data_IF_324248189817
#
_entry.id   IF_324248189817
#
_cell.length_a   1.000
_cell.length_b   1.000
_cell.length_c   1.000
_cell.angle_alpha   90.00
_cell.angle_beta   90.00
_cell.angle_gamma   90.00
#
_symmetry.space_group_name_H-M   'P 1'
#
loop_
_entity.id
_entity.type
_entity.pdbx_description
1 polymer ?
#
# COMPACT_ATOMS: atom_id res chain seq x y z
N UNK A 1 15.87 18.09 11.33
CA UNK A 1 16.44 17.12 9.78
C UNK A 1 16.47 18.32 8.91
N UNK A 2 17.13 18.09 7.79
CA UNK A 2 17.17 19.28 6.89
C UNK A 2 15.58 18.92 5.92
N UNK A 3 15.28 19.26 5.10
CA UNK A 3 13.52 19.49 5.00
C UNK A 3 14.22 18.93 3.07
N UNK A 4 14.02 18.38 2.30
CA UNK A 4 14.09 18.11 1.44
C UNK A 4 12.91 17.96 0.49
N UNK A 5 11.88 18.13 0.89
CA UNK A 5 10.12 17.64 0.31
C UNK A 5 10.03 18.73 -0.94
N UNK A 6 10.91 19.61 -1.22
CA UNK A 6 10.62 20.47 -2.49
C UNK A 6 12.45 20.70 -2.76
N UNK A 7 13.07 19.70 -2.44
CA UNK A 7 14.60 19.94 -2.95
C UNK A 7 14.88 18.75 -3.48
N UNK A 8 16.28 19.18 -4.04
CA UNK A 8 16.82 17.84 -4.50
C UNK A 8 17.47 16.96 -3.74
N UNK A 9 17.31 15.69 -3.39
CA UNK A 9 17.84 14.56 -2.80
C UNK A 9 19.38 14.58 -2.81
N UNK A 10 20.20 15.12 -2.14
CA UNK A 10 21.37 14.86 -2.51
C UNK A 10 21.95 13.28 -2.30
N UNK A 11 23.16 12.99 -2.93
CA UNK A 11 23.63 11.62 -3.47
C UNK A 11 23.78 10.63 -2.21
N UNK A 12 24.17 11.31 -1.15
CA UNK A 12 24.08 10.55 0.50
C UNK A 12 22.87 10.01 0.77
N UNK A 13 21.61 10.59 0.69
CA UNK A 13 20.32 10.33 0.82
C UNK A 13 19.29 9.27 -0.23
N UNK A 14 20.87 9.35 -0.93
CA UNK A 14 19.52 8.42 -2.18
C UNK A 14 19.36 6.91 -2.43
N UNK A 15 19.93 6.40 -0.96
CA UNK A 15 20.02 5.12 -0.99
C UNK A 15 20.87 4.32 -1.95
N UNK A 16 22.02 4.55 -2.35
CA UNK A 16 22.80 4.10 -3.52
C UNK A 16 22.61 4.37 -4.47
N UNK A 17 21.82 4.89 -5.52
CA UNK A 17 21.63 5.05 -6.96
C UNK A 17 22.30 5.96 -7.36
N UNK A 18 23.11 5.64 -8.64
CA UNK A 18 24.09 6.29 -8.68
C UNK A 18 23.90 7.03 -10.39
N UNK A 19 22.56 6.31 -11.19
CA UNK A 19 22.37 6.12 -12.16
C UNK A 19 21.65 7.35 -12.40
N UNK A 20 20.64 6.92 -13.94
CA UNK A 20 19.52 7.65 -13.70
C UNK A 20 18.34 8.58 -12.86
N UNK A 21 17.88 9.37 -12.53
CA UNK A 21 17.59 9.49 -11.90
C UNK A 21 16.26 10.98 -12.12
N UNK A 22 15.15 10.68 -11.74
CA UNK A 22 13.36 11.57 -12.05
C UNK A 22 12.75 11.17 -10.44
N UNK A 23 13.20 12.26 -9.72
CA UNK A 23 12.42 12.16 -8.52
C UNK A 23 12.37 13.10 -7.70
N UNK A 24 11.21 13.32 -6.97
CA UNK A 24 11.09 14.05 -5.33
C UNK A 24 11.03 13.66 -4.40
N UNK A 25 11.56 13.97 -3.39
CA UNK A 25 11.11 13.47 -1.71
C UNK A 25 9.84 13.50 -1.95
N UNK A 26 8.94 14.00 -2.06
CA UNK A 26 7.80 14.24 -1.86
C UNK A 26 7.06 14.57 -3.34
N UNK A 27 7.10 14.37 -3.79
CA UNK A 27 6.39 14.18 -5.35
C UNK A 27 4.84 15.08 -5.44
N UNK A 28 4.12 14.57 -4.43
CA UNK A 28 3.12 15.40 -3.99
C UNK A 28 3.45 16.72 -3.49
N UNK A 29 4.68 17.18 -3.00
CA UNK A 29 4.78 18.88 -2.63
C UNK A 29 5.19 19.77 -3.96
N UNK A 30 6.10 18.92 -4.93
CA UNK A 30 6.68 19.19 -6.27
C UNK A 30 5.56 19.28 -7.55
N UNK A 31 4.01 18.57 -7.38
CA UNK A 31 3.41 18.60 -8.78
C UNK A 31 2.00 18.56 -8.05
N UNK A 32 1.19 19.07 -9.09
CA UNK A 32 -0.38 18.61 -8.91
C UNK A 32 -0.93 17.42 -10.26
N UNK A 33 -1.71 16.95 -10.36
CA UNK A 33 -2.14 16.10 -11.29
C UNK A 33 -2.35 16.35 -12.87
N UNK A 34 -1.51 17.53 -13.44
CA UNK A 34 -1.31 18.13 -15.09
C UNK A 34 0.09 19.03 -14.74
N UNK A 35 0.58 19.19 -14.11
CA UNK A 35 2.02 19.68 -14.07
C UNK A 35 3.03 19.65 -12.76
N UNK A 36 4.14 20.08 -12.94
CA UNK A 36 5.09 19.98 -11.88
C UNK A 36 6.31 19.49 -12.15
N UNK A 37 7.65 19.34 -11.23
CA UNK A 37 8.95 19.15 -11.45
C UNK A 37 9.50 17.94 -10.37
N UNK A 38 10.11 17.20 -11.06
CA UNK A 38 11.29 16.33 -10.58
C UNK A 38 12.57 16.70 -10.35
N UNK A 39 14.01 16.66 -9.69
CA UNK A 39 14.69 16.60 -9.71
C UNK A 39 15.67 15.26 -10.81
N UNK A 40 16.82 15.72 -11.28
CA UNK A 40 17.87 14.82 -12.21
C UNK A 40 18.76 14.31 -11.16
N UNK A 41 20.19 13.52 -11.24
CA UNK A 41 20.62 13.13 -11.28
C UNK A 41 21.99 14.09 -10.70
N UNK A 42 22.11 15.00 -11.25
CA UNK A 42 23.31 16.42 -11.53
C UNK A 42 22.54 17.58 -10.04
N UNK A 43 20.84 17.12 -9.73
CA UNK A 43 20.14 18.00 -8.65
C UNK A 43 19.63 18.75 -9.33
N UNK A 44 19.80 18.86 -10.72
CA UNK A 44 19.03 20.48 -11.59
C UNK A 44 17.68 20.05 -11.12
N UNK A 45 16.25 20.74 -11.72
CA UNK A 45 14.88 20.43 -11.63
C UNK A 45 14.77 20.30 -12.97
N UNK A 46 13.90 19.87 -13.55
CA UNK A 46 13.39 18.81 -14.39
C UNK A 46 11.76 19.67 -14.21
N UNK A 47 11.24 20.47 -14.96
CA UNK A 47 9.71 20.69 -15.32
C UNK A 47 9.45 19.58 -16.19
N UNK A 48 7.68 19.11 -15.89
CA UNK A 48 7.01 18.29 -16.74
C UNK A 48 5.59 19.43 -16.59
N UNK A 49 4.83 19.59 -17.75
CA UNK A 49 3.58 19.55 -18.39
C UNK A 49 2.86 18.51 -18.61
N UNK A 50 1.61 18.24 -18.21
CA UNK A 50 0.80 17.36 -18.94
C UNK A 50 0.25 16.21 -17.63
N UNK A 51 -0.50 14.97 -17.88
CA UNK A 51 -1.22 13.86 -16.91
C UNK A 51 0.38 13.85 -16.31
N UNK A 52 0.39 13.66 -14.90
CA UNK A 52 1.46 13.71 -13.89
C UNK A 52 2.08 11.89 -14.05
N UNK A 53 1.03 11.17 -14.14
CA UNK A 53 1.45 9.87 -14.75
C UNK A 53 1.90 9.83 -15.81
N UNK A 54 1.84 10.04 -16.99
CA UNK A 54 2.53 10.13 -18.19
C UNK A 54 3.82 10.43 -17.79
N UNK A 55 4.05 11.85 -17.43
CA UNK A 55 4.88 12.08 -17.22
C UNK A 55 6.42 11.18 -16.68
N UNK A 56 5.87 11.01 -15.21
CA UNK A 56 6.75 9.52 -14.52
C UNK A 56 6.95 8.66 -15.25
N UNK A 57 6.02 8.25 -16.43
CA UNK A 57 6.50 7.03 -17.21
C UNK A 57 7.00 7.26 -18.14
N UNK A 58 7.16 8.20 -18.72
CA UNK A 58 7.66 9.29 -20.03
C UNK A 58 8.99 9.18 -19.62
N UNK A 59 9.59 9.42 -18.45
CA UNK A 59 10.77 9.18 -17.59
C UNK A 59 11.37 8.08 -17.71
N UNK A 60 10.59 7.02 -17.03
CA UNK A 60 10.80 5.65 -17.16
C UNK A 60 11.33 5.13 -18.47
N UNK A 61 10.30 5.38 -19.85
CA UNK A 61 10.79 5.42 -21.10
C UNK A 61 12.48 5.78 -21.59
N UNK A 62 12.34 7.35 -21.52
CA UNK A 62 13.44 7.74 -21.37
C UNK A 62 14.67 6.91 -20.56
N UNK A 63 14.67 6.06 -19.19
CA UNK A 63 15.79 5.55 -18.96
C UNK A 63 15.97 4.22 -20.19
N UNK A 64 14.43 3.40 -20.26
CA UNK A 64 14.41 2.34 -21.11
C UNK A 64 15.52 2.45 -22.14
N UNK A 65 14.73 3.74 -22.93
CA UNK A 65 15.84 4.45 -24.78
C UNK A 65 17.37 4.87 -24.25
N UNK A 66 17.39 4.78 -23.23
CA UNK A 66 19.15 5.21 -22.67
C UNK A 66 19.66 3.93 -22.28
N UNK A 67 19.19 2.93 -21.83
CA UNK A 67 19.93 1.92 -21.35
C UNK A 67 20.98 0.93 -22.55
N UNK A 68 21.89 0.90 -22.10
CA UNK A 68 22.82 -0.19 -23.09
C UNK A 68 23.29 -1.36 -22.61
N UNK A 69 22.85 -2.36 -21.82
CA UNK A 69 22.83 -3.58 -21.22
C UNK A 69 24.63 -3.54 -20.74
N UNK A 70 24.96 -2.84 -20.35
CA UNK A 70 26.18 -3.08 -19.74
C UNK A 70 25.94 -2.98 -18.58
N UNK A 71 25.21 -3.27 -17.47
CA UNK A 71 24.66 -3.10 -16.19
C UNK A 71 23.55 -4.16 -16.07
N UNK A 72 22.84 -4.78 -14.82
CA UNK A 72 21.73 -4.98 -14.62
C UNK A 72 21.12 -3.32 -14.20
N UNK A 73 19.61 -3.22 -14.27
CA UNK A 73 18.97 -2.32 -13.89
C UNK A 73 18.09 -2.45 -12.51
N UNK A 74 17.67 -1.89 -11.65
CA UNK A 74 16.48 -1.68 -10.81
C UNK A 74 15.99 -0.46 -10.63
N UNK A 75 14.83 -0.37 -11.10
CA UNK A 75 14.06 0.73 -11.48
C UNK A 75 12.90 0.88 -10.85
N UNK A 76 12.57 1.42 -10.06
CA UNK A 76 11.00 2.08 -9.48
C UNK A 76 10.36 2.85 -9.99
N UNK A 77 8.96 2.49 -10.40
CA UNK A 77 8.15 3.89 -11.28
C UNK A 77 7.35 3.89 -10.45
N UNK A 78 7.35 5.12 -9.81
CA UNK A 78 6.22 5.57 -8.40
C UNK A 78 5.45 6.16 -8.84
N UNK A 79 4.70 5.64 -9.42
CA UNK A 79 3.22 6.80 -9.62
C UNK A 79 2.72 7.23 -8.08
N UNK A 80 1.99 8.14 -7.97
CA UNK A 80 1.20 9.01 -6.73
C UNK A 80 -0.16 8.52 -7.70
N UNK A 81 -0.63 8.85 -8.47
CA UNK A 81 -1.70 8.61 -8.74
C UNK A 81 -2.44 6.80 -8.80
N UNK A 82 -3.38 6.93 -7.75
CA UNK A 82 -4.42 7.53 -7.89
C UNK A 82 -4.79 8.41 -6.40
N UNK A 83 -3.44 8.65 -6.20
CA UNK A 83 -3.65 9.60 -4.93
C UNK A 83 -4.76 10.98 -5.03
N UNK A 84 -5.71 10.84 -3.83
CA UNK A 84 -6.24 12.04 -3.86
C UNK A 84 -5.61 13.61 -3.65
N UNK A 85 -6.01 14.62 -4.35
CA UNK A 85 -4.63 15.86 -4.40
C UNK A 85 -4.86 16.73 -2.76
N UNK A 86 -3.99 16.76 -2.14
CA UNK A 86 -4.17 17.67 -1.43
C UNK A 86 -4.23 18.72 -1.14
N UNK A 87 -3.89 19.35 -2.26
CA UNK A 87 -4.50 21.10 -2.69
C UNK A 87 -5.46 21.08 -3.51
N UNK A 88 -5.90 20.71 -4.64
CA UNK A 88 -7.24 20.50 -5.29
C UNK A 88 -8.34 19.84 -4.19
N UNK A 89 -8.36 19.06 -2.98
CA UNK A 89 -9.35 18.32 -2.26
C UNK A 89 -10.31 17.74 -3.03
N UNK A 90 -9.63 16.81 -4.42
CA UNK A 90 -10.54 15.98 -4.86
C UNK A 90 -9.26 15.15 -5.62
N UNK A 91 -10.04 13.66 -6.05
CA UNK A 91 -9.20 12.73 -6.71
C UNK A 91 -8.82 13.43 -8.50
N UNK A 92 -8.02 13.47 -9.17
CA UNK A 92 -7.42 13.88 -10.39
C UNK A 92 -6.88 13.09 -11.30
N UNK A 93 -8.76 12.31 -12.42
CA UNK A 93 -8.26 11.49 -13.17
C UNK A 93 -7.92 12.64 -14.53
N UNK A 94 -7.65 12.04 -15.71
CA UNK A 94 -7.20 11.77 -16.73
C UNK A 94 -8.55 12.99 -17.16
N UNK A 95 -8.50 13.96 -18.20
CA UNK A 95 -9.32 14.97 -18.65
C UNK A 95 -10.87 14.08 -19.44
N UNK A 96 -11.65 14.04 -18.87
CA UNK A 96 -13.00 13.35 -19.45
C UNK A 96 -13.35 11.84 -18.71
N UNK A 97 -12.29 11.39 -17.96
CA UNK A 97 -12.84 10.53 -16.71
C UNK A 97 -14.12 10.50 -16.06
N UNK A 98 -14.30 11.49 -15.73
CA UNK A 98 -15.78 11.63 -14.99
C UNK A 98 -17.05 11.31 -15.58
N UNK A 99 -16.80 11.49 -17.11
CA UNK A 99 -17.71 11.64 -18.41
C UNK A 99 -17.88 9.53 -18.66
N UNK A 100 -16.47 9.44 -19.01
CA UNK A 100 -16.51 8.06 -19.40
C UNK A 100 -16.86 6.75 -18.47
N UNK A 101 -16.01 7.34 -16.85
CA UNK A 101 -16.74 6.82 -15.85
C UNK A 101 -18.03 6.73 -15.28
N UNK A 102 -19.12 7.41 -15.99
CA UNK A 102 -20.14 7.84 -15.05
C UNK A 102 -20.88 6.78 -14.48
N UNK A 103 -21.07 5.38 -15.27
CA UNK A 103 -21.93 4.80 -15.06
C UNK A 103 -21.33 3.87 -14.50
N UNK A 104 -20.11 3.85 -13.37
CA UNK A 104 -19.53 3.26 -12.41
C UNK A 104 -20.55 2.42 -11.15
N UNK A 105 -19.79 1.01 -10.79
CA UNK A 105 -20.31 0.85 -9.85
C UNK A 105 -19.48 0.83 -8.37
N UNK A 106 -19.60 0.95 -7.68
CA UNK A 106 -18.89 0.96 -6.05
C UNK A 106 -18.85 -0.29 -5.99
N UNK A 107 -17.49 -0.48 -5.31
CA UNK A 107 -17.66 -1.80 -4.28
C UNK A 107 -18.50 -1.80 -3.16
N UNK A 108 -18.61 -3.04 -3.12
CA UNK A 108 -19.81 -3.36 -2.05
C UNK A 108 -19.95 -2.70 -0.73
N UNK A 109 -18.85 -2.77 -0.21
CA UNK A 109 -18.54 -2.48 0.93
C UNK A 109 -18.64 -0.69 1.47
N UNK A 110 -17.91 0.30 0.04
CA UNK A 110 -18.49 1.90 -0.19
C UNK A 110 -20.21 1.64 -0.24
N UNK A 111 -20.59 0.83 -1.00
CA UNK A 111 -21.95 0.71 -1.36
C UNK A 111 -22.84 0.38 -0.37
N UNK A 112 -22.26 -0.38 0.75
CA UNK A 112 -23.20 -0.70 2.10
C UNK A 112 -23.09 0.70 2.82
N UNK A 113 -22.08 0.49 3.09
CA UNK A 113 -21.64 1.56 4.15
C UNK A 113 -22.13 3.09 4.33
N UNK A 114 -22.02 3.69 2.08
CA UNK A 114 -22.36 5.03 1.96
C UNK A 114 -21.93 5.82 3.13
N UNK A 115 -22.32 7.18 2.64
CA UNK A 115 -21.53 8.50 3.57
C UNK A 115 -19.90 8.51 2.71
N UNK A 116 -19.31 8.81 3.05
CA UNK A 116 -18.18 9.60 2.30
C UNK A 116 -18.42 10.21 1.10
N UNK A 117 -17.47 10.18 0.57
CA UNK A 117 -17.06 10.92 -1.27
C UNK A 117 -16.92 9.86 -2.19
N UNK A 118 -17.14 8.97 -2.05
CA UNK A 118 -16.99 7.79 -2.96
C UNK A 118 -17.74 7.94 -4.48
N UNK A 119 -18.82 8.59 -4.47
CA UNK A 119 -19.42 8.92 -5.55
C UNK A 119 -19.80 9.87 -6.36
N UNK A 120 -18.99 11.20 -5.39
CA UNK A 120 -18.12 12.01 -6.29
C UNK A 120 -17.04 11.87 -7.45
N UNK A 121 -16.09 10.92 -6.41
CA UNK A 121 -14.78 10.60 -6.91
C UNK A 121 -14.11 9.79 -7.49
N UNK A 122 -15.09 8.41 -7.22
CA UNK A 122 -14.47 7.38 -8.09
C UNK A 122 -14.25 7.39 -9.72
N UNK A 123 -15.33 8.08 -10.03
CA UNK A 123 -15.33 8.30 -11.77
C UNK A 123 -13.37 8.85 -11.86
N UNK A 124 -12.82 9.59 -11.58
CA UNK A 124 -11.37 10.35 -11.62
C UNK A 124 -10.46 9.19 -10.85
N UNK A 125 -10.93 8.60 -9.68
CA UNK A 125 -10.50 7.47 -9.03
C UNK A 125 -9.75 6.08 -10.58
N UNK A 126 -10.81 5.68 -11.19
CA UNK A 126 -10.89 5.17 -12.38
C UNK A 126 -10.06 5.62 -13.18
N UNK A 127 -10.14 6.89 -13.73
CA UNK A 127 -9.62 7.22 -14.46
C UNK A 127 -7.86 7.03 -14.59
N UNK A 128 -7.44 7.46 -13.40
CA UNK A 128 -6.37 7.57 -12.90
C UNK A 128 -5.56 6.20 -12.65
N UNK A 129 -6.57 5.24 -12.23
CA UNK A 129 -6.27 3.45 -12.58
C UNK A 129 -5.95 3.63 -13.74
N UNK A 130 -6.95 3.05 -14.68
CA UNK A 130 -6.97 3.03 -16.16
C UNK A 130 -5.75 3.96 -16.73
N UNK A 131 -5.40 5.17 -16.14
CA UNK A 131 -4.28 5.80 -17.21
C UNK A 131 -2.86 5.00 -16.34
N UNK A 132 -2.68 4.83 -15.41
CA UNK A 132 -1.49 3.61 -14.91
C UNK A 132 -1.69 2.28 -15.17
N UNK A 133 -2.62 1.67 -15.36
CA UNK A 133 -2.41 0.60 -16.40
C UNK A 133 -1.92 0.88 -17.80
N UNK A 134 -2.33 1.70 -18.32
CA UNK A 134 -2.05 2.27 -19.93
C UNK A 134 -0.63 2.52 -19.87
N UNK A 135 -0.09 2.96 -18.94
CA UNK A 135 1.37 3.71 -18.77
C UNK A 135 2.24 2.16 -18.48
N UNK A 136 1.82 1.04 -17.56
CA UNK A 136 2.65 0.06 -17.32
C UNK A 136 2.43 -0.71 -18.78
N UNK A 137 1.56 -0.74 -20.18
CA UNK A 137 1.53 -1.06 -20.65
C UNK A 137 2.54 -0.57 -21.70
N UNK A 138 2.73 0.50 -21.68
CA UNK A 138 3.88 1.18 -22.68
C UNK A 138 5.03 0.69 -22.18
N UNK A 139 5.61 0.85 -20.87
CA UNK A 139 6.63 0.16 -20.65
C UNK A 139 7.00 -1.22 -20.21
N UNK A 140 6.09 -2.28 -20.59
CA UNK A 140 6.38 -3.68 -20.99
C UNK A 140 6.63 -3.19 -22.64
N UNK A 141 6.07 -2.48 -23.81
CA UNK A 141 5.66 -2.52 -24.90
C UNK A 141 7.78 -2.43 -25.24
N UNK A 142 7.77 -1.41 -24.59
CA UNK A 142 9.23 -0.56 -24.86
C UNK A 142 10.54 -1.96 -24.05
N UNK A 143 10.03 -2.49 -23.12
CA UNK A 143 10.80 -3.55 -22.83
C UNK A 143 10.77 -5.07 -23.82
N UNK A 144 9.68 -5.11 -24.19
CA UNK A 144 9.51 -6.11 -25.62
C UNK A 144 10.18 -5.65 -26.57
N UNK A 145 10.18 -4.40 -27.10
CA UNK A 145 10.50 -3.62 -28.44
C UNK A 145 12.32 -3.86 -28.05
N UNK A 146 12.53 -3.81 -26.39
CA UNK A 146 14.21 -3.64 -27.03
C UNK A 146 14.86 -5.12 -26.41
N UNK A 147 13.88 -5.88 -26.45
CA UNK A 147 14.51 -7.49 -25.94
C UNK A 147 14.74 -8.13 -24.55
N UNK A 148 14.46 -6.95 -24.36
CA UNK A 148 14.69 -6.89 -22.11
C UNK A 148 13.36 -7.84 -21.74
N UNK A 149 12.50 -7.75 -22.32
CA UNK A 149 11.18 -7.88 -21.42
C UNK A 149 11.10 -9.47 -20.57
N UNK A 150 12.10 -10.62 -21.17
CA UNK A 150 12.14 -11.88 -21.19
C UNK A 150 12.93 -12.18 -19.72
N UNK A 151 14.45 -11.15 -19.77
CA UNK A 151 15.08 -10.80 -18.63
C UNK A 151 14.58 -9.88 -17.79
N UNK A 152 13.53 -9.26 -17.37
CA UNK A 152 13.01 -8.22 -16.47
C UNK A 152 12.06 -9.29 -15.23
N UNK A 153 12.16 -8.97 -14.09
CA UNK A 153 11.01 -8.60 -13.29
C UNK A 153 10.36 -7.64 -13.03
N UNK A 154 8.77 -7.65 -13.27
CA UNK A 154 8.38 -6.80 -13.14
C UNK A 154 7.59 -7.00 -11.92
N UNK A 155 7.15 -5.98 -10.99
CA UNK A 155 6.17 -6.01 -9.59
C UNK A 155 5.46 -4.86 -9.84
N UNK A 156 4.22 -5.04 -9.95
CA UNK A 156 3.07 -4.25 -9.50
C UNK A 156 2.51 -3.94 -8.53
N UNK A 157 2.27 -3.02 -7.63
CA UNK A 157 1.73 -2.67 -6.87
C UNK A 157 1.09 -1.41 -5.82
N UNK A 158 0.46 -1.55 -4.88
CA UNK A 158 0.39 -0.31 -4.20
C UNK A 158 0.71 -0.27 -2.82
N UNK A 159 0.82 0.75 -2.23
CA UNK A 159 1.43 1.04 -0.87
C UNK A 159 -0.06 0.94 0.24
N UNK A 160 -1.23 1.32 -0.26
CA UNK A 160 -2.46 1.72 0.57
C UNK A 160 -3.92 1.14 -0.48
N UNK A 161 -4.91 0.69 0.15
CA UNK A 161 -6.34 1.14 -0.39
C UNK A 161 -6.86 2.31 -0.40
N UNK A 162 -8.07 2.88 -0.97
CA UNK A 162 -8.83 3.88 -0.86
C UNK A 162 -10.61 3.31 0.14
N UNK A 163 -10.39 3.88 1.31
CA UNK A 163 -11.69 3.61 1.68
C UNK A 163 -13.37 4.62 0.99
N UNK A 164 -12.69 5.47 0.81
CA UNK A 164 -13.41 6.93 0.43
C UNK A 164 -13.63 7.98 1.49
N UNK A 165 -13.37 7.75 2.83
CA UNK A 165 -14.12 8.26 3.96
C UNK A 165 -15.07 7.59 4.45
N UNK A 166 -15.52 6.23 3.88
CA UNK A 166 -16.27 5.40 4.64
C UNK A 166 -15.81 4.82 5.88
N UNK A 167 -14.63 4.20 6.03
CA UNK A 167 -14.23 3.78 7.07
C UNK A 167 -13.28 4.66 8.33
N UNK A 168 -14.09 5.63 8.55
CA UNK A 168 -13.50 6.99 9.79
C UNK A 168 -14.69 7.40 10.22
N UNK A 169 -15.74 6.66 10.61
CA UNK A 169 -16.38 7.71 11.53
C UNK A 169 -16.28 7.05 12.99
N UNK A 170 -15.80 6.13 13.58
CA UNK A 170 -15.74 5.87 14.87
C UNK A 170 -15.69 7.21 15.87
N UNK A 171 -16.04 6.91 16.78
CA UNK A 171 -16.66 7.89 17.59
C UNK A 171 -14.76 8.08 18.48
N UNK A 172 -14.19 7.16 18.63
CA UNK A 172 -13.37 6.99 19.41
C UNK A 172 -11.67 7.24 18.55
N UNK A 173 -11.87 7.96 17.18
CA UNK A 173 -10.67 8.12 16.93
C UNK A 173 -10.27 9.30 17.10
N UNK A 174 -8.94 9.14 17.55
CA UNK A 174 -8.20 9.96 18.37
C UNK A 174 -6.86 10.40 17.08
N UNK A 175 -6.77 11.58 15.78
CA UNK A 175 -5.82 11.79 14.96
C UNK A 175 -5.85 12.25 13.66
N UNK A 176 -5.52 12.20 13.22
CA UNK A 176 -5.19 12.61 11.21
C UNK A 176 -6.11 11.40 10.92
N UNK A 177 -7.20 11.89 10.16
CA UNK A 177 -7.56 10.97 8.97
C UNK A 177 -8.44 11.11 7.84
N UNK A 178 -8.25 10.29 6.87
CA UNK A 178 -8.33 10.54 5.58
C UNK A 178 -8.56 9.13 4.75
N UNK A 179 -8.49 8.95 4.15
CA UNK A 179 -8.45 7.55 2.55
C UNK A 179 -8.13 6.25 3.26
N UNK A 180 -7.03 6.16 3.97
CA UNK A 180 -6.29 5.21 4.21
C UNK A 180 -5.98 4.34 6.06
N UNK A 181 -6.36 5.17 6.46
CA UNK A 181 -5.52 5.05 8.19
C UNK A 181 -7.01 3.91 8.82
N UNK A 182 -7.03 2.81 8.12
CA UNK A 182 -7.93 1.66 9.00
C UNK A 182 -7.03 0.56 9.05
N UNK A 183 -7.95 -0.64 9.46
CA UNK A 183 -7.75 -1.82 9.85
C UNK A 183 -8.48 -2.33 8.72
N UNK A 184 -9.29 -1.72 7.95
CA UNK A 184 -10.34 -2.60 6.97
C UNK A 184 -9.70 -2.81 5.56
N UNK A 185 -9.88 -3.68 4.83
CA UNK A 185 -9.27 -4.75 3.73
C UNK A 185 -9.33 -3.43 2.37
N UNK A 186 -10.35 -2.21 2.65
CA UNK A 186 -10.22 -1.30 1.82
C UNK A 186 -9.18 -0.51 2.17
N UNK A 187 -8.30 -0.47 2.99
CA UNK A 187 -6.94 0.37 3.45
C UNK A 187 -5.98 -0.75 3.02
N UNK A 188 -6.33 -1.81 3.62
CA UNK A 188 -5.13 -2.96 3.67
C UNK A 188 -5.07 -4.08 2.92
N UNK A 189 -5.24 -4.47 1.57
CA UNK A 189 -5.77 -5.07 1.01
C UNK A 189 -5.21 -4.89 -0.37
N UNK A 190 -4.07 -4.65 -0.84
CA UNK A 190 -3.73 -3.84 -2.18
C UNK A 190 -3.13 -5.02 -3.20
N UNK A 191 -3.30 -4.49 -4.24
CA UNK A 191 -3.35 -5.21 -5.61
C UNK A 191 -1.32 -6.04 -5.29
N UNK A 192 -0.84 -7.08 -5.98
CA UNK A 192 0.25 -7.59 -6.02
C UNK A 192 0.35 -8.23 -7.63
N UNK A 193 1.17 -7.95 -8.38
CA UNK A 193 1.09 -8.76 -9.64
C UNK A 193 2.94 -9.00 -9.67
N UNK A 194 3.08 -10.28 -9.96
CA UNK A 194 5.08 -10.34 -10.18
C UNK A 194 5.02 -11.28 -11.33
N UNK A 195 6.13 -10.69 -12.04
CA UNK A 195 6.16 -11.66 -13.56
C UNK A 195 7.24 -11.57 -13.38
N UNK A 196 7.73 -13.10 -13.78
CA UNK A 196 9.36 -13.37 -14.59
C UNK A 196 10.14 -13.87 -13.60
N UNK A 197 11.35 -14.29 -13.57
CA UNK A 197 12.24 -15.53 -12.53
C UNK A 197 11.28 -16.55 -12.43
N UNK A 198 11.12 -16.55 -10.72
CA UNK A 198 10.68 -17.73 -10.37
C UNK A 198 8.59 -17.43 -10.14
N UNK A 199 7.94 -16.30 -10.98
CA UNK A 199 6.94 -15.63 -10.73
C UNK A 199 6.25 -16.17 -12.49
N UNK A 200 6.54 -17.35 -13.19
CA UNK A 200 6.34 -17.77 -14.61
C UNK A 200 5.27 -18.66 -14.87
N UNK A 201 4.61 -18.86 -13.75
CA UNK A 201 3.16 -19.22 -13.78
C UNK A 201 2.25 -19.20 -14.76
N UNK A 202 1.72 -17.96 -14.11
CA UNK A 202 0.53 -17.05 -14.06
C UNK A 202 -0.68 -17.51 -13.27
N UNK A 203 -0.09 -17.85 -12.15
CA UNK A 203 -0.84 -19.15 -10.92
C UNK A 203 -1.41 -17.60 -10.51
N UNK A 204 -2.93 -17.95 -9.12
CA UNK A 204 -3.49 -17.06 -8.41
C UNK A 204 -2.77 -17.50 -6.95
N UNK A 205 -2.50 -17.05 -6.01
CA UNK A 205 -1.73 -17.36 -5.02
C UNK A 205 -2.81 -16.73 -3.33
N UNK A 206 -3.62 -17.62 -3.01
CA UNK A 206 -4.64 -17.08 -2.09
C UNK A 206 -4.04 -16.98 -0.60
N UNK A 207 -2.51 -17.52 -0.48
CA UNK A 207 -2.43 -17.14 0.93
C UNK A 207 -1.40 -15.71 1.07
N UNK A 208 -1.45 -15.70 2.38
CA UNK A 208 -1.46 -13.86 3.05
C UNK A 208 0.17 -13.50 2.91
N UNK A 209 -0.27 -12.64 1.96
CA UNK A 209 1.30 -12.19 1.79
C UNK A 209 1.63 -10.72 2.63
N UNK A 210 2.30 -9.66 2.48
CA UNK A 210 2.39 -8.56 3.25
C UNK A 210 3.61 -7.81 2.35
N UNK A 211 3.29 -6.39 2.10
CA UNK A 211 4.44 -5.72 1.51
C UNK A 211 5.73 -5.35 1.63
N UNK A 212 5.91 -5.83 2.77
CA UNK A 212 7.17 -5.91 3.54
C UNK A 212 7.99 -7.22 3.28
N UNK A 213 7.41 -7.83 2.73
CA UNK A 213 8.39 -9.40 2.25
C UNK A 213 9.16 -8.64 0.91
N UNK A 214 8.64 -7.20 -0.13
CA UNK A 214 8.87 -6.88 -1.23
C UNK A 214 10.48 -6.99 -1.54
N UNK A 215 10.73 -6.33 -0.54
CA UNK A 215 12.48 -5.51 -0.52
C UNK A 215 13.52 -7.34 -0.19
N UNK A 216 12.61 -8.21 0.62
CA UNK A 216 13.35 -9.42 0.61
C UNK A 216 13.57 -10.42 -0.73
N UNK A 217 12.10 -10.39 -1.48
CA UNK A 217 12.16 -10.93 -2.76
C UNK A 217 12.40 -10.68 -3.62
N UNK A 218 13.29 -8.73 -3.76
CA UNK A 218 14.06 -8.26 -4.68
C UNK A 218 15.25 -9.22 -4.43
N UNK A 219 15.70 -8.92 -3.15
CA UNK A 219 17.29 -9.21 -3.17
C UNK A 219 17.04 -10.63 -3.47
N UNK A 220 16.83 -11.55 -3.03
CA UNK A 220 16.12 -13.53 -3.30
C UNK A 220 16.99 -12.83 -4.99
N UNK A 221 15.20 -12.72 -5.70
CA UNK A 221 15.62 -12.49 -6.83
C UNK A 221 16.89 -12.13 -7.91
N UNK A 222 17.23 -11.18 -7.21
CA UNK A 222 18.88 -10.60 -7.54
C UNK A 222 20.27 -12.12 -6.67
N UNK A 223 20.07 -12.77 -6.41
CA UNK A 223 20.74 -14.10 -5.82
C UNK A 223 21.38 -13.46 -4.35
N UNK A 224 20.79 -12.42 -3.73
CA UNK A 224 21.36 -11.76 -2.47
C UNK A 224 20.52 -12.92 -1.34
N UNK A 225 21.42 -13.23 -0.57
CA UNK A 225 20.19 -14.31 0.95
C UNK A 225 21.00 -13.16 1.99
N UNK A 226 19.27 -12.80 2.82
CA UNK A 226 19.63 -11.72 3.50
C UNK A 226 19.19 -12.11 4.96
N UNK A 227 18.81 -13.75 4.92
CA UNK A 227 18.03 -14.55 6.05
C UNK A 227 17.34 -14.08 6.87
N UNK A 228 18.13 -13.89 8.65
CA UNK A 228 17.11 -13.00 9.05
C UNK A 228 17.07 -11.82 9.42
N UNK A 229 18.08 -11.11 8.59
CA UNK A 229 18.66 -9.65 8.84
C UNK A 229 17.54 -8.70 8.34
N UNK A 230 16.55 -9.22 7.45
CA UNK A 230 15.42 -8.56 7.07
C UNK A 230 14.01 -9.14 7.30
N UNK A 231 12.82 -8.26 7.60
CA UNK A 231 11.45 -8.70 7.89
C UNK A 231 11.23 -9.27 6.78
N UNK A 232 9.79 -9.76 6.90
CA UNK A 232 9.04 -10.11 5.64
C UNK A 232 9.65 -11.59 5.35
N UNK A 233 8.67 -12.11 4.20
CA UNK A 233 9.17 -13.51 3.63
C UNK A 233 9.76 -13.44 2.26
N UNK A 234 10.45 -14.31 2.10
CA UNK A 234 10.72 -14.62 0.34
C UNK A 234 9.34 -15.47 -0.85
N UNK A 235 8.90 -14.11 -1.15
CA UNK A 235 7.30 -14.41 -2.03
C UNK A 235 8.02 -15.45 -2.87
N UNK A 236 9.08 -15.58 -3.29
CA UNK A 236 9.48 -16.42 -4.04
C UNK A 236 9.61 -18.23 -3.72
N UNK A 237 9.51 -18.37 -2.31
CA UNK A 237 8.91 -19.74 -1.49
C UNK A 237 7.73 -19.86 -1.20
N UNK A 238 6.92 -19.08 -0.94
CA UNK A 238 5.63 -18.73 -0.77
C UNK A 238 4.54 -19.08 -1.89
N UNK A 239 4.86 -18.87 -2.82
CA UNK A 239 4.15 -19.66 -4.51
C UNK A 239 4.63 -20.79 -4.32
N UNK A 240 5.51 -21.47 -4.23
CA UNK A 240 5.15 -23.12 -4.10
C UNK A 240 4.33 -24.07 -3.30
N UNK A 241 3.87 -23.01 -2.05
CA UNK A 241 3.21 -23.29 -1.09
C UNK A 241 3.97 -24.34 -0.16
N UNK A 242 5.39 -24.44 -0.03
CA UNK A 242 6.34 -25.38 0.43
C UNK A 242 6.97 -24.82 2.02
N UNK A 243 6.14 -23.66 2.50
CA UNK A 243 6.61 -23.50 3.64
C UNK A 243 6.65 -24.26 4.73
N UNK A 244 6.67 -25.44 5.05
CA UNK A 244 6.52 -25.81 6.70
C UNK A 244 6.76 -24.66 7.64
N UNK A 245 5.28 -24.94 8.29
CA UNK A 245 5.35 -24.13 9.56
C UNK A 245 5.14 -22.41 9.17
N UNK A 246 4.51 -22.25 8.29
CA UNK A 246 4.16 -21.11 8.05
C UNK A 246 2.98 -20.74 8.20
N UNK A 247 2.42 -19.84 9.08
CA UNK A 247 1.47 -19.31 9.61
C UNK A 247 0.88 -18.10 8.54
N UNK A 248 -0.40 -18.80 8.02
CA UNK A 248 -1.05 -18.27 6.72
C UNK A 248 -1.88 -16.53 7.97
N UNK A 249 -1.13 -15.48 8.24
CA UNK A 249 -1.73 -14.25 8.85
C UNK A 249 -0.87 -13.00 8.78
N UNK A 250 -1.44 -12.31 8.82
CA UNK A 250 -0.17 -10.41 8.61
C UNK A 250 -1.40 -9.98 10.07
N UNK A 251 0.28 -9.32 9.89
CA UNK A 251 0.31 -7.89 11.18
C UNK A 251 0.06 -6.76 10.56
N UNK A 252 -0.59 -5.87 11.09
CA UNK A 252 -0.77 -4.93 10.70
C UNK A 252 -0.76 -3.37 11.47
N UNK A 253 -0.40 -2.02 11.41
CA UNK A 253 0.26 -0.91 12.29
C UNK A 253 -1.02 0.14 11.88
N UNK A 254 -1.81 0.78 12.31
CA UNK A 254 -2.92 1.93 12.30
C UNK A 254 -2.22 2.83 13.13
N UNK A 255 -1.92 3.79 12.34
CA UNK A 255 -1.12 4.84 12.64
C UNK A 255 -1.44 6.53 12.30
N UNK A 256 -1.47 7.50 12.81
CA UNK A 256 -1.90 8.74 12.80
C UNK A 256 -3.87 8.90 13.10
N UNK A 257 -4.21 8.07 12.34
CA UNK A 257 -5.90 8.14 12.66
C UNK A 257 -6.35 7.74 14.42
N UNK A 258 -5.09 6.62 14.64
CA UNK A 258 -5.55 6.07 16.34
C UNK A 258 -3.97 5.66 16.25
N UNK A 259 -3.68 5.03 17.60
CA UNK A 259 -2.84 3.79 17.70
C UNK A 259 -3.33 2.65 18.01
N UNK A 260 -3.51 1.90 16.78
CA UNK A 260 -4.05 0.49 16.45
C UNK A 260 -3.47 -0.43 15.67
N UNK A 261 -3.83 -1.29 15.84
CA UNK A 261 -3.41 -2.87 15.49
C UNK A 261 -3.86 -3.96 14.97
N UNK A 262 -3.64 -4.73 13.82
CA UNK A 262 -4.25 -5.90 13.52
C UNK A 262 -3.83 -6.66 13.66
N UNK A 263 -4.78 -8.06 13.23
CA UNK A 263 -4.15 -9.48 13.01
C UNK A 263 -5.42 -10.02 11.77
N UNK A 264 -4.57 -10.83 10.85
CA UNK A 264 -5.95 -10.81 9.90
C UNK A 264 -5.20 -12.07 9.54
N UNK A 265 -6.45 -12.75 9.34
CA UNK A 265 -6.01 -14.40 8.96
C UNK A 265 -6.94 -14.59 7.63
N UNK A 266 -6.81 -16.09 7.10
CA UNK A 266 -7.94 -16.81 5.97
C UNK A 266 -9.09 -16.22 6.32
N UNK A 267 -9.55 -16.38 7.96
CA UNK A 267 -10.85 -16.23 8.58
C UNK A 267 -11.33 -15.11 9.00
N UNK A 268 -10.51 -14.61 9.59
CA UNK A 268 -10.88 -13.44 10.52
C UNK A 268 -9.85 -12.29 10.77
N UNK A 269 -10.26 -11.29 11.07
CA UNK A 269 -9.78 -10.23 10.82
C UNK A 269 -9.82 -9.84 12.62
N UNK A 270 -9.13 -9.16 13.53
CA UNK A 270 -8.83 -8.87 14.98
C UNK A 270 -8.22 -7.43 14.75
N UNK A 271 -8.92 -6.26 15.30
CA UNK A 271 -7.99 -5.07 15.76
C UNK A 271 -8.14 -4.43 17.08
N UNK A 272 -7.46 -3.94 17.30
CA UNK A 272 -7.32 -3.38 18.70
C UNK A 272 -7.06 -1.95 18.81
N UNK A 273 -7.25 -1.18 19.50
CA UNK A 273 -7.00 0.66 19.33
C UNK A 273 -6.55 1.02 21.17
N UNK A 274 -5.80 1.83 21.48
CA UNK A 274 -5.20 2.69 22.06
C UNK A 274 -6.51 3.90 23.01
N UNK A 275 -7.24 3.68 23.63
CA UNK A 275 -8.13 4.74 24.32
C UNK A 275 -7.47 5.98 24.39
N UNK A 276 -7.89 7.42 23.96
CA UNK A 276 -7.34 8.52 24.43
C UNK A 276 -5.75 8.72 24.17
N UNK A 277 -5.46 8.39 23.13
CA UNK A 277 -3.69 8.46 22.68
C UNK A 277 -3.94 8.52 21.16
N UNK A 278 -3.58 9.87 21.11
CA UNK A 278 -3.54 10.47 19.27
C UNK A 278 -2.29 10.11 18.64
N UNK A 279 -3.07 9.07 17.74
CA UNK A 279 -1.91 8.27 16.61
C UNK A 279 -1.24 9.04 15.86
N UNK A 280 -1.05 10.49 15.82
CA UNK A 280 -0.34 11.63 15.13
C UNK A 280 0.92 11.41 15.90
N UNK A 281 0.68 11.62 17.62
CA UNK A 281 1.86 11.67 18.08
C UNK A 281 2.44 11.44 19.00
N UNK A 282 2.00 9.37 19.15
CA UNK A 282 2.24 8.86 19.64
C UNK A 282 2.24 7.27 18.84
N UNK A 283 3.45 6.49 18.86
CA UNK A 283 3.43 5.62 17.75
C UNK A 283 2.63 3.96 18.53
N UNK A 284 2.91 3.87 19.29
CA UNK A 284 2.30 2.70 20.54
C UNK A 284 2.10 2.70 21.90
N UNK A 285 1.52 1.72 22.59
CA UNK A 285 0.71 1.92 23.74
C UNK A 285 1.29 0.63 24.69
N UNK A 286 1.08 0.85 25.76
CA UNK A 286 1.55 -0.40 26.67
C UNK A 286 -0.01 -0.76 26.66
N UNK A 287 -1.06 -0.22 26.67
CA UNK A 287 -2.56 -0.49 26.89
C UNK A 287 -3.16 -0.56 25.90
N UNK A 288 -4.10 -1.46 25.32
CA UNK A 288 -5.08 -1.18 24.14
C UNK A 288 -6.51 -2.05 24.87
N UNK A 289 -7.40 -1.95 23.91
CA UNK A 289 -8.65 -2.17 24.02
C UNK A 289 -9.58 -2.94 22.86
N UNK A 290 -10.13 -3.59 22.53
CA UNK A 290 -10.89 -4.29 21.79
C UNK A 290 -11.43 -3.00 20.75
N UNK A 291 -11.33 -3.26 19.22
CA UNK A 291 -11.88 -2.46 18.25
C UNK A 291 -12.83 -3.26 17.24
N UNK A 292 -12.03 -4.23 16.42
CA UNK A 292 -12.52 -4.98 15.46
C UNK A 292 -12.42 -6.43 15.70
N UNK A 293 -13.81 -6.95 15.25
CA UNK A 293 -13.62 -9.03 15.02
C UNK A 293 -14.60 -9.36 13.89
N UNK A 294 -14.35 -9.48 12.78
CA UNK A 294 -14.43 -9.58 11.49
C UNK A 294 -14.61 -11.27 11.15
N UNK A 295 -15.50 -12.08 10.66
CA UNK A 295 -15.73 -12.78 10.00
C UNK A 295 -15.75 -12.94 8.57
N UNK A 296 -14.34 -12.79 8.10
CA UNK A 296 -14.48 -12.44 6.39
C UNK A 296 -15.02 -13.68 5.15
N UNK A 297 -15.47 -14.75 6.66
CA UNK A 297 -16.09 -15.91 5.41
C UNK A 297 -17.50 -15.60 5.37
N UNK A 298 -18.24 -15.06 6.16
CA UNK A 298 -19.78 -14.82 6.36
C UNK A 298 -19.87 -13.40 6.21
N UNK A 299 -18.89 -12.51 6.28
CA UNK A 299 -18.92 -10.96 5.92
C UNK A 299 -17.18 -10.48 5.44
N UNK A 300 -17.38 -10.63 4.12
CA UNK A 300 -16.02 -10.66 3.49
C UNK A 300 -15.77 -9.53 2.84
N UNK A 301 -17.05 -7.76 3.63
CA UNK A 301 -17.28 -6.37 3.23
C UNK A 301 -16.60 -6.12 4.53
N UNK A 302 -16.34 -6.59 5.87
CA UNK A 302 -16.15 -6.33 6.84
C UNK A 302 -17.68 -5.10 7.59
N UNK A 303 -18.84 -5.39 7.11
CA UNK A 303 -20.11 -4.53 7.50
C UNK A 303 -20.51 -5.03 8.97
N UNK A 304 -19.79 -6.23 9.70
CA UNK A 304 -20.88 -6.49 10.76
C UNK A 304 -19.78 -6.75 11.93
N UNK A 305 -18.60 -5.74 13.27
CA UNK A 305 -18.32 -6.28 13.65
C UNK A 305 -18.54 -6.85 14.83
N UNK A 306 -18.31 -8.36 15.09
CA UNK A 306 -18.71 -9.05 15.69
C UNK A 306 -17.71 -9.22 17.19
N UNK A 307 -17.10 -7.96 17.51
CA UNK A 307 -16.27 -7.97 18.65
C UNK A 307 -16.68 -8.49 19.87
N UNK A 308 -18.00 -7.94 20.15
CA UNK A 308 -18.74 -8.20 21.60
C UNK A 308 -19.91 -9.53 21.31
N UNK A 309 -20.00 -10.56 20.42
CA UNK A 309 -20.80 -11.52 20.29
C UNK A 309 -19.88 -12.94 20.95
N UNK A 310 -20.64 -13.05 22.09
CA UNK A 310 -20.53 -13.96 23.08
C UNK A 310 -20.13 -15.62 21.95
N UNK A 311 -20.76 -15.69 20.85
CA UNK A 311 -20.26 -16.74 20.20
C UNK A 311 -18.93 -17.08 19.13
N UNK A 312 -18.86 -15.41 19.40
CA UNK A 312 -17.15 -15.23 18.96
C UNK A 312 -15.85 -14.89 19.90
N UNK A 313 -16.36 -15.40 21.06
CA UNK A 313 -15.50 -15.07 22.16
C UNK A 313 -13.76 -16.23 22.11
N UNK A 314 -13.86 -17.39 21.60
CA UNK A 314 -13.07 -18.02 21.53
C UNK A 314 -12.01 -17.50 20.40
N UNK A 315 -12.49 -17.33 19.29
CA UNK A 315 -11.75 -16.79 17.80
C UNK A 315 -11.37 -15.31 18.54
N UNK A 316 -12.14 -14.25 19.00
CA UNK A 316 -11.54 -13.04 19.33
C UNK A 316 -10.31 -13.37 20.97
N UNK A 317 -10.36 -14.12 21.60
CA UNK A 317 -9.13 -14.79 22.65
C UNK A 317 -7.62 -15.19 22.47
N UNK A 318 -8.03 -15.94 21.12
CA UNK A 318 -7.14 -16.76 19.97
C UNK A 318 -6.63 -15.55 19.29
N UNK A 319 -7.26 -14.72 18.54
CA UNK A 319 -6.29 -13.92 17.88
C UNK A 319 -6.05 -12.34 18.57
N UNK A 320 -6.72 -12.18 19.85
CA UNK A 320 -5.89 -11.29 20.75
C UNK A 320 -4.90 -11.87 21.39
N UNK A 321 -4.22 -13.28 21.73
CA UNK A 321 -3.35 -13.98 22.20
C UNK A 321 -2.41 -13.79 21.18
N UNK A 322 -2.42 -14.31 19.63
CA UNK A 322 -1.45 -13.79 18.70
C UNK A 322 -1.39 -12.77 18.36
N UNK A 323 -2.32 -11.95 18.47
CA UNK A 323 -1.71 -10.36 18.13
C UNK A 323 -0.37 -9.46 18.97
N UNK A 324 -1.37 -10.31 20.28
CA UNK A 324 -0.06 -9.71 21.16
C UNK A 324 1.52 -10.09 21.40
N UNK A 325 1.45 -11.88 20.77
CA UNK A 325 2.86 -12.22 20.28
C UNK A 325 3.43 -11.35 18.81
N UNK A 326 2.47 -11.13 18.21
CA UNK A 326 3.24 -10.20 17.05
C UNK A 326 3.74 -8.65 17.40
N UNK A 327 2.60 -8.03 18.40
CA UNK A 327 3.14 -6.63 19.15
C UNK A 327 4.46 -7.10 19.83
N UNK A 328 4.59 -7.78 20.65
CA UNK A 328 5.97 -8.70 21.28
C UNK A 328 7.30 -8.77 20.14
N UNK A 329 7.04 -9.13 18.91
CA UNK A 329 8.20 -9.58 18.12
C UNK A 329 8.51 -8.44 17.28
N UNK A 330 7.49 -7.57 16.91
CA UNK A 330 7.65 -6.43 16.43
C UNK A 330 8.12 -5.29 16.90
N UNK A 331 7.29 -4.70 17.92
CA UNK A 331 7.99 -3.69 18.81
C UNK A 331 8.73 -4.09 20.28
N UNK A 332 8.80 -5.26 20.42
CA UNK A 332 9.81 -5.85 21.64
C UNK A 332 8.83 -4.51 23.02
N UNK A 333 7.22 -4.88 23.01
CA UNK A 333 6.65 -4.63 23.86
C UNK A 333 5.70 -5.71 24.53
N UNK A 334 5.50 -6.30 25.96
CA UNK A 334 4.41 -6.68 26.12
C UNK A 334 3.22 -6.03 26.63
N UNK A 335 2.35 -6.09 26.22
CA UNK A 335 0.94 -5.09 26.22
C UNK A 335 -0.57 -5.96 27.00
N UNK A 336 -1.24 -5.33 27.65
CA UNK A 336 -2.46 -5.46 28.23
C UNK A 336 -3.62 -4.74 27.00
N UNK A 337 -4.55 -6.11 26.72
CA UNK A 337 -5.50 -5.86 25.82
C UNK A 337 -6.92 -6.30 26.70
N UNK A 338 -7.71 -5.46 27.10
CA UNK A 338 -8.45 -5.74 27.80
C UNK A 338 -9.95 -5.76 26.93
N UNK A 339 -11.74 -5.47 27.31
CA UNK A 339 -12.44 -5.57 26.35
C UNK A 339 -12.88 -4.20 25.54
N UNK A 340 -12.89 -3.69 25.27
CA UNK A 340 -13.42 -2.46 24.98
C UNK A 340 -15.16 -2.16 25.13
N UNK A 341 -15.32 -0.77 24.84
CA UNK A 341 -16.86 -0.19 25.40
C UNK A 341 -17.74 -1.08 24.25
N UNK A 342 -18.69 -1.53 24.64
CA UNK A 342 -19.75 -1.79 23.38
C UNK A 342 -20.08 -0.09 23.48
N UNK A 343 -19.93 0.10 21.53
CA UNK A 343 -20.76 1.05 21.32
C UNK A 343 -21.97 1.33 20.83
N UNK A 344 -23.23 1.90 21.95
CA UNK A 344 -24.65 1.46 21.69
C UNK A 344 -25.24 2.21 20.40
#
# INVERSE_FOLDING_TARGET
SQDYQRKAIPPELRGGYTGFWRASDVLEFTSDGYGGYVFDEQMQRCDFSGYRADCIADYALEFLDSYNSEKPFFMTVSQIEPHHQNDAHHYQGPKGSKEKFADFQLPKDLEALGGGDAREEYPDYLGACERVDANLGRLIAKLKEKGLYENTVIIFTSDHGSHFRTRNCDDHLNGYDDYKRSAHDAALRVPLVIRGGAFSTGSVVEHLVSTESLPKTILSLAGIDVGKGMIGEDLATVIDGTVEGRANEIYAQISESRVGRAIRTDRYKYAVYAPGLNGGSVASSDVYVDDYLYDLRSDPHELHNVVWDPAYTHAKLELRSRLKAWIMDAERKEVVIGDGCKET
#
